data_IF_288959963337
#
_entry.id   IF_288959963337
#
_cell.length_a   1.000
_cell.length_b   1.000
_cell.length_c   1.000
_cell.angle_alpha   90.00
_cell.angle_beta   90.00
_cell.angle_gamma   90.00
#
_symmetry.space_group_name_H-M   'P 1'
#
loop_
_entity.id
_entity.type
_entity.pdbx_description
1 polymer ?
#
# COMPACT_ATOMS: atom_id res chain seq x y z
N UNK A 1 3.07 -5.84 22.56
CA UNK A 1 3.38 -6.12 21.22
C UNK A 1 3.84 -5.66 20.17
N UNK A 2 5.06 -5.38 19.70
CA UNK A 2 5.57 -4.33 18.59
C UNK A 2 4.40 -4.21 17.45
N UNK A 3 4.02 -3.23 17.15
CA UNK A 3 3.25 -2.78 15.86
C UNK A 3 4.56 -2.27 14.72
N UNK A 4 4.62 -3.12 13.88
CA UNK A 4 5.58 -2.82 12.56
C UNK A 4 4.79 -1.81 11.78
N UNK A 5 5.84 -1.32 10.89
CA UNK A 5 5.02 -0.33 9.77
C UNK A 5 5.36 -1.34 8.61
N UNK A 6 6.20 -1.97 8.37
CA UNK A 6 6.85 -2.76 7.00
C UNK A 6 5.73 -4.19 7.81
N UNK A 7 4.57 -4.33 6.55
CA UNK A 7 3.23 -4.76 6.89
C UNK A 7 3.84 -6.42 6.27
N UNK A 8 4.20 -6.73 5.31
CA UNK A 8 4.98 -7.93 4.76
C UNK A 8 6.11 -7.21 4.07
N UNK A 9 7.40 -8.01 3.54
CA UNK A 9 8.38 -7.77 2.77
C UNK A 9 8.70 -9.57 1.86
N UNK A 10 8.45 -9.74 0.74
CA UNK A 10 8.68 -10.78 -0.04
C UNK A 10 8.96 -10.69 -1.60
N UNK A 11 9.87 -11.74 -1.68
CA UNK A 11 10.12 -11.64 -3.45
C UNK A 11 8.40 -12.67 -4.06
N UNK A 12 7.95 -11.66 -4.89
CA UNK A 12 7.06 -11.98 -6.12
C UNK A 12 7.66 -13.25 -6.87
N UNK A 13 8.43 -12.90 -7.38
CA UNK A 13 9.47 -13.76 -8.41
C UNK A 13 10.49 -13.09 -8.05
N UNK A 14 11.48 -14.27 -8.65
CA UNK A 14 12.66 -14.26 -8.54
C UNK A 14 13.47 -12.88 -9.11
N UNK A 15 13.00 -11.51 -9.59
CA UNK A 15 13.11 -10.13 -9.90
C UNK A 15 12.18 -9.31 -9.13
N UNK A 16 11.17 -9.80 -8.49
CA UNK A 16 10.52 -8.77 -8.02
C UNK A 16 10.24 -9.09 -6.37
N UNK A 17 10.41 -7.86 -5.99
CA UNK A 17 10.29 -7.55 -4.59
C UNK A 17 8.67 -7.08 -4.17
N UNK A 18 8.36 -7.19 -3.37
CA UNK A 18 7.11 -6.43 -2.83
C UNK A 18 7.47 -5.98 -1.43
N UNK A 19 7.05 -4.83 -1.08
CA UNK A 19 7.25 -4.57 0.32
C UNK A 19 5.37 -3.53 0.58
N UNK A 20 4.76 -4.24 1.81
CA UNK A 20 3.33 -3.50 2.17
C UNK A 20 3.54 -2.38 3.32
N UNK A 21 3.60 -1.66 3.42
CA UNK A 21 4.09 -0.33 4.11
C UNK A 21 2.44 0.30 4.95
N UNK A 22 2.16 -0.45 6.24
CA UNK A 22 1.43 0.10 7.12
C UNK A 22 0.59 1.40 7.57
N UNK A 23 2.00 2.01 8.23
CA UNK A 23 1.67 3.23 8.23
C UNK A 23 3.51 4.01 8.48
N UNK A 24 3.57 5.25 8.57
CA UNK A 24 4.57 5.60 9.31
C UNK A 24 4.87 6.04 10.59
N UNK A 25 5.56 5.20 11.22
CA UNK A 25 5.74 5.38 12.69
C UNK A 25 7.43 5.87 12.82
N UNK A 26 8.05 6.27 13.52
CA UNK A 26 9.37 6.55 14.22
C UNK A 26 10.20 5.71 14.08
N UNK A 27 9.99 4.25 13.51
CA UNK A 27 10.57 3.07 13.06
C UNK A 27 10.26 2.52 11.46
N UNK A 28 9.88 3.70 10.76
CA UNK A 28 9.07 2.90 9.54
C UNK A 28 10.73 3.18 8.42
N UNK A 29 11.55 3.84 8.65
CA UNK A 29 12.68 4.37 7.84
C UNK A 29 13.48 3.03 8.13
N UNK A 30 14.04 2.38 9.44
CA UNK A 30 15.01 1.72 9.56
C UNK A 30 14.27 -0.05 9.32
N UNK A 31 12.65 -0.15 9.57
CA UNK A 31 12.11 -1.48 8.99
C UNK A 31 12.21 -1.35 7.39
N UNK A 32 11.82 -0.39 6.65
CA UNK A 32 12.00 -0.56 5.15
C UNK A 32 13.64 -0.63 4.34
N UNK A 33 14.39 0.20 5.35
CA UNK A 33 15.68 -0.05 5.06
C UNK A 33 16.24 -1.85 4.94
N UNK A 34 15.57 -2.20 5.91
CA UNK A 34 16.43 -3.68 6.24
C UNK A 34 15.09 -4.24 5.46
N UNK A 35 14.24 -4.52 5.13
CA UNK A 35 13.40 -5.28 4.19
C UNK A 35 13.94 -4.91 2.49
N UNK A 36 14.43 -3.56 2.21
CA UNK A 36 15.13 -3.35 1.37
C UNK A 36 16.51 -4.02 0.51
N UNK A 37 17.75 -3.69 1.79
CA UNK A 37 18.64 -4.79 2.23
C UNK A 37 18.59 -6.01 1.95
N UNK A 38 16.82 -6.98 2.51
CA UNK A 38 16.90 -8.33 2.46
C UNK A 38 16.56 -8.73 0.88
N UNK A 39 15.71 -7.63 0.14
CA UNK A 39 15.12 -7.91 -0.66
C UNK A 39 16.51 -8.05 -1.87
N UNK A 40 17.19 -7.14 -1.54
CA UNK A 40 18.43 -7.19 -2.91
C UNK A 40 19.34 -8.37 -2.57
N UNK A 41 19.73 -8.68 -1.38
CA UNK A 41 20.45 -9.58 -1.56
C UNK A 41 19.69 -10.49 -1.73
N UNK A 42 18.51 -10.77 -2.13
CA UNK A 42 17.47 -12.05 -2.94
C UNK A 42 17.66 -11.69 -4.20
N UNK A 43 18.77 -10.89 -4.62
CA UNK A 43 18.35 -10.66 -5.90
C UNK A 43 17.25 -9.66 -6.70
N UNK A 44 16.85 -8.66 -6.05
CA UNK A 44 15.56 -7.88 -6.52
C UNK A 44 15.49 -7.09 -7.15
N UNK A 45 15.31 -7.11 -9.15
CA UNK A 45 15.84 -6.23 -9.54
C UNK A 45 14.23 -4.66 -9.45
N UNK A 46 13.42 -5.50 -9.25
CA UNK A 46 11.89 -4.34 -9.28
C UNK A 46 11.39 -4.57 -8.37
N UNK A 47 10.97 -3.27 -7.40
CA UNK A 47 10.21 -3.13 -6.25
C UNK A 47 9.00 -2.94 -6.93
N UNK A 48 7.67 -3.57 -6.02
CA UNK A 48 6.58 -2.99 -6.41
C UNK A 48 5.94 -2.68 -4.41
N UNK A 49 6.22 -0.73 -4.50
CA UNK A 49 5.98 -0.93 -2.94
C UNK A 49 4.75 -0.18 -2.57
N UNK A 50 3.70 -0.80 -2.12
CA UNK A 50 2.21 -1.17 -1.66
C UNK A 50 2.05 0.02 -0.99
N UNK A 51 1.39 0.90 -0.91
CA UNK A 51 0.72 2.32 0.06
C UNK A 51 -0.85 2.12 0.73
N UNK A 52 -1.48 1.31 -0.38
CA UNK A 52 -2.87 1.20 -0.47
C UNK A 52 -3.31 0.84 1.24
N UNK A 53 -4.02 2.05 1.28
CA UNK A 53 -5.01 1.61 3.04
C UNK A 53 -3.91 2.50 3.89
N UNK A 54 -2.66 2.99 3.20
CA UNK A 54 -1.92 3.95 4.26
C UNK A 54 -2.56 5.07 4.65
N UNK A 55 -2.59 5.25 5.55
CA UNK A 55 -3.45 6.98 6.28
C UNK A 55 -2.47 7.63 6.74
N UNK A 56 -0.64 6.89 6.64
CA UNK A 56 0.10 8.19 6.24
C UNK A 56 1.48 8.12 7.87
N UNK A 57 1.09 9.06 8.06
CA UNK A 57 2.21 9.43 9.98
C UNK A 57 3.14 10.34 9.92
N UNK A 58 4.17 10.33 10.20
CA UNK A 58 5.02 11.23 10.60
C UNK A 58 6.15 11.65 8.91
N UNK A 59 5.68 12.85 8.91
CA UNK A 59 6.38 13.32 7.65
C UNK A 59 7.94 13.11 7.41
N UNK A 60 8.67 13.30 8.41
CA UNK A 60 10.11 13.05 8.49
C UNK A 60 10.75 11.45 7.84
N UNK A 61 9.70 10.77 8.15
CA UNK A 61 10.06 9.23 7.84
C UNK A 61 9.25 9.22 6.51
N UNK A 62 8.42 9.87 5.82
CA UNK A 62 7.98 9.83 4.52
C UNK A 62 9.32 10.51 3.76
N UNK A 63 9.70 11.70 4.13
CA UNK A 63 10.83 12.19 3.43
C UNK A 63 12.10 11.37 3.59
N UNK A 64 12.36 10.80 4.74
CA UNK A 64 13.04 10.01 4.47
C UNK A 64 13.29 8.74 4.15
N UNK A 65 12.13 8.21 3.85
CA UNK A 65 11.70 6.68 3.01
C UNK A 65 11.92 7.58 0.86
N UNK A 66 11.53 8.44 1.01
CA UNK A 66 11.50 9.01 -0.30
C UNK A 66 13.26 8.58 -0.49
N UNK A 67 13.92 9.72 0.25
CA UNK A 67 15.28 9.45 0.25
C UNK A 67 16.43 8.43 -0.02
N UNK A 68 15.61 7.18 0.27
CA UNK A 68 16.30 5.54 -0.10
C UNK A 68 15.53 5.22 -1.53
N UNK A 69 14.48 6.07 -2.51
CA UNK A 69 14.61 5.76 -3.45
C UNK A 69 14.61 7.24 -4.47
N UNK A 70 15.25 8.07 -4.18
CA UNK A 70 15.84 9.39 -5.34
C UNK A 70 17.16 8.97 -5.44
N UNK A 71 17.96 9.12 -6.08
CA UNK A 71 19.22 9.25 -6.40
C UNK A 71 20.15 10.62 -6.16
N UNK A 72 19.39 11.28 -6.89
CA UNK A 72 19.54 13.19 -6.97
C UNK A 72 19.47 13.75 -6.11
N UNK A 73 20.38 14.68 -6.03
CA UNK A 73 19.88 15.68 -4.76
C UNK A 73 18.77 16.83 -5.67
N UNK A 74 17.53 16.35 -4.64
CA UNK A 74 16.29 17.01 -4.95
C UNK A 74 15.35 17.93 -3.60
N UNK A 75 14.44 18.00 -3.98
CA UNK A 75 13.62 18.86 -3.06
C UNK A 75 12.27 17.43 -2.74
N UNK A 76 12.46 16.64 -1.77
CA UNK A 76 11.60 15.59 -1.66
C UNK A 76 9.84 15.68 -1.19
N UNK A 77 9.91 16.97 -0.48
CA UNK A 77 8.61 17.80 0.12
C UNK A 77 9.23 18.94 0.45
N UNK A 78 8.31 20.04 0.62
CA UNK A 78 7.82 21.42 1.42
C UNK A 78 7.31 21.39 2.10
N UNK A 79 6.82 22.61 3.73
CA UNK A 79 5.98 23.00 3.77
C UNK A 79 5.90 24.07 4.15
N UNK A 80 4.67 24.95 4.21
CA UNK A 80 4.13 26.20 4.33
C UNK A 80 3.40 26.89 4.88
N UNK A 81 3.05 27.56 5.81
CA UNK A 81 2.12 27.99 6.67
C UNK A 81 2.07 29.18 7.74
N UNK A 82 1.44 30.10 8.26
CA UNK A 82 1.61 30.95 8.81
C UNK A 82 2.81 31.02 9.85
N UNK A 83 3.20 30.39 10.61
CA UNK A 83 3.88 30.55 11.54
C UNK A 83 5.53 30.19 11.34
N UNK A 84 7.15 31.15 10.95
CA UNK A 84 8.11 30.82 10.17
C UNK A 84 8.71 29.45 10.49
N UNK A 85 8.67 29.07 11.73
CA UNK A 85 9.31 27.74 12.38
C UNK A 85 8.42 26.35 11.73
N UNK A 86 6.74 26.37 10.88
CA UNK A 86 6.29 25.38 10.15
C UNK A 86 7.02 25.54 9.04
N UNK A 87 7.77 26.03 7.88
CA UNK A 87 8.27 26.60 7.01
C UNK A 87 9.45 25.37 6.64
N UNK A 88 9.42 23.92 6.35
CA UNK A 88 10.55 23.06 6.41
C UNK A 88 10.66 22.68 4.78
N UNK A 89 12.12 22.56 4.12
CA UNK A 89 12.34 21.78 2.54
C UNK A 89 13.03 20.41 3.68
N UNK A 90 12.63 19.69 2.91
CA UNK A 90 13.47 18.07 2.82
C UNK A 90 13.69 17.74 1.47
N UNK A 91 15.06 17.71 1.69
CA UNK A 91 15.59 16.88 0.29
C UNK A 91 16.41 15.69 0.89
N UNK A 92 17.02 15.52 -0.78
CA UNK A 92 17.25 13.58 -0.47
C UNK A 92 18.88 14.25 -0.18
N UNK A 93 19.60 13.04 -0.01
CA UNK A 93 20.98 13.17 0.31
C UNK A 93 21.46 11.90 -0.48
N UNK A 94 23.06 12.51 -1.86
CA UNK A 94 23.50 11.94 -2.46
C UNK A 94 23.53 10.13 -2.28
N UNK A 95 23.71 9.93 -1.08
CA UNK A 95 24.17 8.88 -0.58
C UNK A 95 23.44 7.57 0.31
N UNK A 96 21.73 7.89 -0.33
CA UNK A 96 20.88 7.35 0.32
C UNK A 96 20.33 6.29 -0.84
N UNK A 97 20.33 7.13 -1.63
CA UNK A 97 19.54 6.16 -3.04
C UNK A 97 20.22 5.04 -3.06
N UNK A 98 19.19 3.95 -2.94
CA UNK A 98 19.64 2.32 -2.83
C UNK A 98 19.48 1.55 -4.35
N UNK A 99 19.93 2.08 -5.69
CA UNK A 99 20.01 1.58 -6.60
C UNK A 99 19.22 1.41 -7.73
N UNK A 100 19.89 0.26 -8.59
CA UNK A 100 19.50 0.82 -9.91
C UNK A 100 18.11 -0.12 -10.19
N UNK A 101 17.13 -0.52 -9.18
CA UNK A 101 15.90 -1.09 -9.36
C UNK A 101 14.76 -0.24 -10.06
N UNK A 102 13.40 -1.02 -10.66
CA UNK A 102 12.28 -0.14 -11.29
C UNK A 102 11.31 -0.43 -9.97
N UNK A 103 10.84 1.05 -10.15
CA UNK A 103 10.12 1.30 -8.85
C UNK A 103 8.54 1.43 -9.21
N UNK A 104 7.39 0.62 -9.01
CA UNK A 104 6.45 1.04 -9.36
C UNK A 104 5.76 1.60 -7.41
N UNK A 105 4.99 2.33 -7.09
CA UNK A 105 4.08 2.45 -5.91
C UNK A 105 2.71 2.87 -6.32
N UNK A 106 2.16 1.34 -5.42
CA UNK A 106 0.63 1.21 -5.41
C UNK A 106 0.06 2.33 -4.33
N UNK A 107 -1.01 2.76 -4.60
CA UNK A 107 -1.88 3.83 -4.41
C UNK A 107 -3.33 3.76 -4.15
N UNK A 108 -4.04 4.05 -3.30
CA UNK A 108 -5.69 3.99 -3.41
C UNK A 108 -6.18 5.45 -2.39
N UNK A 109 -7.69 5.11 -2.55
CA UNK A 109 -8.18 5.77 -1.76
C UNK A 109 -7.72 6.73 -0.19
N UNK A 110 -7.20 5.12 0.25
CA UNK A 110 -7.17 5.06 1.87
C UNK A 110 -5.29 5.52 1.75
N UNK A 111 -5.04 5.94 1.15
CA UNK A 111 -3.60 6.39 0.78
C UNK A 111 -3.26 7.87 1.17
N UNK A 112 -2.89 8.31 2.18
CA UNK A 112 -2.68 9.70 2.67
C UNK A 112 -1.58 10.21 3.46
N UNK A 113 -1.73 11.55 3.15
CA UNK A 113 -0.33 12.22 4.18
C UNK A 113 0.72 11.69 3.86
N UNK A 114 1.57 11.30 4.81
CA UNK A 114 2.95 10.74 4.59
C UNK A 114 3.09 9.87 3.40
N UNK A 115 1.86 8.98 3.31
CA UNK A 115 1.62 7.96 1.86
C UNK A 115 1.88 8.84 0.19
N UNK A 116 1.33 10.42 0.78
CA UNK A 116 1.26 10.82 -0.45
C UNK A 116 2.23 11.86 -0.77
N UNK A 117 3.30 11.79 0.52
CA UNK A 117 4.33 12.35 0.31
C UNK A 117 5.29 11.88 -0.72
N UNK A 118 5.29 10.49 -0.22
CA UNK A 118 6.03 9.40 -1.06
C UNK A 118 6.16 9.43 -2.51
N UNK A 119 4.81 9.15 -2.86
CA UNK A 119 3.99 8.72 -3.62
C UNK A 119 4.23 9.90 -4.94
N UNK A 120 4.51 11.54 -4.09
CA UNK A 120 3.79 12.35 -5.14
C UNK A 120 5.50 12.77 -5.06
N UNK A 121 6.32 12.46 -4.64
CA UNK A 121 8.00 12.82 -4.44
C UNK A 121 8.54 11.97 -5.71
N UNK A 122 8.28 10.08 -6.08
CA UNK A 122 8.35 9.44 -6.87
C UNK A 122 7.75 9.90 -8.00
N UNK A 123 6.32 10.57 -8.46
CA UNK A 123 5.97 10.49 -9.45
C UNK A 123 6.49 12.21 -10.22
N UNK A 124 7.09 13.07 -8.95
CA UNK A 124 7.09 15.07 -9.74
C UNK A 124 8.31 14.51 -10.09
N UNK A 125 9.71 13.71 -9.11
CA UNK A 125 10.92 13.13 -9.71
C UNK A 125 11.26 12.10 -10.28
N UNK A 126 10.32 11.57 -11.57
CA UNK A 126 10.49 10.69 -12.30
C UNK A 126 11.61 9.59 -11.93
N UNK A 127 11.58 9.11 -10.24
CA UNK A 127 11.54 7.92 -10.20
C UNK A 127 10.71 6.64 -10.02
N UNK A 128 9.97 6.65 -10.58
CA UNK A 128 9.24 5.38 -11.01
C UNK A 128 7.60 5.75 -11.30
N UNK A 129 6.73 4.81 -11.56
CA UNK A 129 5.47 4.90 -11.81
C UNK A 129 4.82 4.71 -10.25
N UNK A 130 3.43 5.91 -10.36
CA UNK A 130 2.47 5.10 -9.21
C UNK A 130 0.84 4.95 -9.83
N UNK A 131 0.66 3.76 -9.77
CA UNK A 131 -0.32 3.35 -9.92
C UNK A 131 -1.48 2.92 -9.09
N UNK A 132 -2.90 2.29 -9.68
CA UNK A 132 -3.66 2.26 -8.33
C UNK A 132 -4.96 3.23 -8.58
N UNK A 133 -5.19 3.76 -7.58
CA UNK A 133 -6.58 4.73 -7.47
C UNK A 133 -5.84 5.77 -7.12
N UNK A 134 -6.99 7.13 -7.41
CA UNK A 134 -6.81 8.19 -6.61
C UNK A 134 -6.28 8.26 -4.85
N UNK A 135 -5.29 9.31 -4.40
CA UNK A 135 -5.53 9.09 -3.36
C UNK A 135 -6.28 9.95 -2.30
N UNK A 136 -6.10 10.33 -0.87
CA UNK A 136 -7.07 10.51 -0.37
C UNK A 136 -7.05 12.37 -0.14
N UNK A 137 -5.53 12.94 -0.60
CA UNK A 137 -6.08 13.93 -1.07
C UNK A 137 -5.59 14.89 1.21
N UNK A 138 -4.45 14.38 1.34
CA UNK A 138 -4.27 15.17 2.28
C UNK A 138 -2.77 16.19 2.30
N UNK A 139 -3.08 17.38 2.10
CA UNK A 139 -1.81 18.29 2.11
C UNK A 139 -1.66 19.07 3.65
N UNK A 140 -2.20 18.56 4.68
CA UNK A 140 -2.50 19.20 6.30
C UNK A 140 -0.91 19.01 6.76
N UNK A 141 -0.22 19.84 7.61
CA UNK A 141 1.09 19.43 8.38
C UNK A 141 -0.15 19.71 9.63
N UNK A 142 -0.06 19.03 10.52
CA UNK A 142 -0.95 18.89 11.92
C UNK A 142 0.24 18.61 13.19
N UNK A 143 0.14 19.48 13.94
CA UNK A 143 0.76 19.60 14.77
C UNK A 143 0.23 18.83 16.52
N UNK A 144 0.45 18.01 17.48
CA UNK A 144 0.02 17.78 18.34
C UNK A 144 0.40 18.24 19.56
N UNK A 145 -0.17 19.46 20.14
CA UNK A 145 -0.40 19.67 20.93
C UNK A 145 -0.35 19.60 22.64
N UNK A 146 0.11 19.03 23.68
CA UNK A 146 -0.20 18.10 25.08
C UNK A 146 -1.20 19.79 25.96
N UNK A 147 -2.16 18.85 26.80
CA UNK A 147 -2.94 20.15 27.34
C UNK A 147 -2.58 19.38 28.95
N UNK A 148 -2.68 20.43 29.94
CA UNK A 148 -2.61 20.05 31.25
C UNK A 148 -3.09 18.88 31.94
N UNK A 149 -4.67 18.60 31.34
CA UNK A 149 -5.36 17.16 31.56
C UNK A 149 -4.94 16.05 31.18
N UNK A 150 -3.53 15.76 30.59
CA UNK A 150 -3.43 14.47 29.57
C UNK A 150 -3.77 14.23 28.45
N UNK A 151 -4.65 15.26 27.89
CA UNK A 151 -5.60 14.98 26.74
C UNK A 151 -4.41 15.87 25.83
N UNK A 152 -4.90 16.00 24.57
CA UNK A 152 -4.17 16.43 22.97
C UNK A 152 -4.84 17.24 22.54
N UNK A 153 -4.69 18.26 21.79
CA UNK A 153 -5.54 18.50 20.27
C UNK A 153 -4.21 18.92 18.93
N UNK A 154 -5.41 18.26 18.07
CA UNK A 154 -4.28 18.55 16.56
C UNK A 154 -4.45 19.81 15.97
N UNK A 155 -3.63 20.55 15.61
CA UNK A 155 -3.56 21.99 15.52
C UNK A 155 -3.21 22.01 13.31
N UNK A 156 -3.81 22.11 12.81
CA UNK A 156 -3.36 22.57 11.62
C UNK A 156 -1.78 23.41 11.26
N UNK A 157 -0.91 23.29 11.18
CA UNK A 157 0.26 24.71 11.28
C UNK A 157 0.52 24.75 10.09
N UNK A 158 0.90 24.01 9.09
CA UNK A 158 1.14 24.28 7.62
C UNK A 158 0.31 23.13 6.51
N UNK A 159 0.40 23.61 5.21
CA UNK A 159 0.23 22.89 4.31
C UNK A 159 1.62 22.58 3.59
N UNK A 160 1.53 21.12 3.15
CA UNK A 160 3.13 20.61 2.68
C UNK A 160 2.93 20.39 0.61
N UNK A 161 3.94 20.48 0.11
CA UNK A 161 4.11 20.66 -1.24
C UNK A 161 4.57 19.54 -1.59
N UNK A 162 4.47 18.85 -2.74
CA UNK A 162 5.33 18.16 -3.12
C UNK A 162 6.72 18.33 -3.94
N UNK A 163 7.87 18.09 -5.05
CA UNK A 163 8.70 18.77 -5.44
C UNK A 163 8.66 19.55 -6.43
N UNK A 164 7.24 19.29 -7.26
CA UNK A 164 6.57 20.05 -8.41
C UNK A 164 6.02 21.23 -7.62
N UNK A 165 5.82 21.73 -6.72
CA UNK A 165 5.53 22.70 -6.24
C UNK A 165 3.61 22.05 -6.12
N UNK A 166 3.22 20.87 -6.13
CA UNK A 166 1.77 21.19 -5.82
C UNK A 166 1.40 20.60 -5.06
N UNK A 167 0.28 21.73 -4.33
CA UNK A 167 -0.43 20.80 -3.37
C UNK A 167 -1.90 20.40 -4.06
N UNK A 168 -1.59 19.35 -2.84
CA UNK A 168 -2.38 18.05 -3.08
C UNK A 168 -3.49 18.17 -2.39
N UNK A 169 -3.75 19.20 -1.17
CA UNK A 169 -5.21 19.01 -0.10
C UNK A 169 -6.36 18.93 -1.18
N UNK A 170 -7.47 18.08 -1.03
CA UNK A 170 -8.50 18.42 -1.84
C UNK A 170 -9.35 19.48 -0.92
N UNK A 171 -10.14 20.48 -1.86
CA UNK A 171 -11.52 20.86 -1.35
C UNK A 171 -12.43 20.80 -0.06
N UNK A 172 -11.89 21.73 0.83
CA UNK A 172 -12.91 21.12 1.84
C UNK A 172 -13.35 22.36 2.27
N UNK A 173 -15.21 22.19 2.62
CA UNK A 173 -16.20 23.10 2.84
C UNK A 173 -16.34 23.15 4.13
N UNK A 174 -16.24 24.60 4.79
CA UNK A 174 -16.60 24.49 6.41
C UNK A 174 -17.88 23.81 6.52
N UNK A 175 -17.68 22.46 7.49
CA UNK A 175 -19.13 22.84 8.06
C UNK A 175 -19.72 21.56 7.18
N UNK A 176 -19.16 20.61 6.67
CA UNK A 176 -19.44 19.57 5.21
C UNK A 176 -18.37 18.26 5.59
N UNK A 177 -18.54 18.12 6.46
CA UNK A 177 -16.90 16.70 7.56
C UNK A 177 -17.67 15.56 6.27
N UNK A 178 -19.16 15.12 7.18
CA UNK A 178 -19.79 14.26 6.39
C UNK A 178 -19.61 13.79 4.76
N UNK A 179 -20.17 15.11 3.64
CA UNK A 179 -19.51 15.08 2.28
C UNK A 179 -18.30 14.76 2.05
N UNK A 180 -17.24 15.55 2.71
CA UNK A 180 -15.72 15.11 2.49
C UNK A 180 -15.27 13.60 2.37
N UNK A 181 -15.68 12.70 4.16
CA UNK A 181 -15.58 11.72 3.97
C UNK A 181 -16.22 10.69 3.30
N UNK A 182 -17.57 11.22 2.44
CA UNK A 182 -18.36 10.55 1.84
C UNK A 182 -17.97 10.32 0.24
N UNK A 183 -17.36 10.90 0.14
CA UNK A 183 -16.87 11.15 -1.28
C UNK A 183 -15.92 9.85 -1.43
N UNK A 184 -15.16 9.47 -0.95
CA UNK A 184 -14.07 8.52 -1.11
C UNK A 184 -14.35 7.42 -1.03
N UNK A 185 -16.21 7.20 -0.98
CA UNK A 185 -16.79 5.82 -1.01
C UNK A 185 -17.81 5.46 -2.59
N UNK A 186 -17.60 6.94 -2.96
CA UNK A 186 -18.14 6.98 -3.88
C UNK A 186 -17.86 6.16 -5.09
N UNK A 187 -18.96 5.80 -6.04
CA UNK A 187 -18.71 4.53 -7.01
C UNK A 187 -18.34 5.22 -8.00
N UNK A 188 -18.69 6.09 -8.61
CA UNK A 188 -17.93 7.38 -9.25
C UNK A 188 -17.34 8.21 -9.20
N UNK A 189 -16.79 8.18 -7.92
CA UNK A 189 -14.95 8.74 -7.59
C UNK A 189 -14.46 9.17 -8.60
N UNK A 190 -13.58 7.87 -8.79
CA UNK A 190 -12.59 8.14 -10.47
C UNK A 190 -12.80 8.73 -11.33
N UNK A 191 -14.29 8.42 -12.16
CA UNK A 191 -15.14 9.02 -13.48
C UNK A 191 -15.18 10.50 -12.97
N UNK A 192 -15.35 11.02 -11.89
CA UNK A 192 -15.74 12.60 -11.21
C UNK A 192 -14.12 13.38 -11.27
N UNK A 193 -13.51 12.18 -10.35
CA UNK A 193 -11.76 12.74 -10.36
C UNK A 193 -11.37 13.09 -11.90
N UNK A 194 -11.19 12.21 -13.09
CA UNK A 194 -11.16 11.75 -14.03
C UNK A 194 -11.61 13.22 -14.64
N UNK A 195 -13.09 13.83 -14.97
CA UNK A 195 -13.71 14.95 -15.40
C UNK A 195 -13.81 16.10 -15.46
N UNK A 196 -13.14 16.29 -13.60
CA UNK A 196 -11.92 17.17 -13.26
C UNK A 196 -11.10 17.76 -13.12
N UNK A 197 -10.26 16.64 -13.67
CA UNK A 197 -8.79 17.14 -14.23
C UNK A 197 -8.32 17.79 -14.60
N UNK A 198 -8.75 18.32 -15.80
CA UNK A 198 -9.00 19.87 -16.34
C UNK A 198 -8.66 20.68 -15.96
N UNK A 199 -9.49 21.22 -15.17
CA UNK A 199 -10.01 21.70 -14.17
C UNK A 199 -9.01 22.37 -12.82
N UNK A 200 -8.00 21.43 -12.55
CA UNK A 200 -7.05 21.20 -11.83
C UNK A 200 -6.14 21.94 -12.31
N UNK A 201 -5.25 22.52 -11.18
CA UNK A 201 -4.19 23.21 -11.22
C UNK A 201 -2.90 22.21 -11.48
N UNK A 202 -2.79 22.52 -12.95
CA UNK A 202 -1.21 21.27 -13.88
C UNK A 202 -0.02 22.16 -13.48
N UNK A 203 0.76 20.99 -13.08
CA UNK A 203 2.36 21.25 -12.63
C UNK A 203 2.80 19.98 -13.62
N UNK A 204 4.40 20.18 -13.67
CA UNK A 204 5.19 19.37 -14.38
C UNK A 204 6.15 18.53 -13.82
N UNK A 205 6.28 17.11 -14.07
CA UNK A 205 7.51 16.41 -13.39
C UNK A 205 8.89 17.05 -14.06
N UNK A 206 9.93 16.19 -13.01
CA UNK A 206 11.26 17.00 -13.64
C UNK A 206 11.40 16.79 -15.20
N UNK A 207 10.68 15.37 -15.66
CA UNK A 207 11.09 15.09 -17.10
C UNK A 207 9.55 16.15 -18.05
N UNK A 208 9.07 16.70 -17.64
CA UNK A 208 8.02 17.33 -18.52
C UNK A 208 6.31 16.52 -18.35
N UNK A 209 6.82 15.40 -17.81
CA UNK A 209 5.19 14.82 -17.51
C UNK A 209 4.12 15.76 -16.72
N UNK A 210 3.02 15.78 -17.42
CA UNK A 210 1.44 16.53 -16.46
C UNK A 210 1.07 15.78 -15.23
N UNK A 211 1.16 16.54 -14.16
CA UNK A 211 0.40 15.61 -12.77
C UNK A 211 -0.17 17.25 -12.95
N UNK A 212 -1.12 16.78 -11.34
CA UNK A 212 -2.36 17.72 -10.99
C UNK A 212 -2.47 18.01 -9.82
N UNK A 213 -2.61 18.99 -9.43
CA UNK A 213 -3.17 19.34 -7.70
C UNK A 213 -4.13 19.42 -7.09
N UNK A 214 -4.39 19.68 -5.84
CA UNK A 214 -6.03 19.91 -5.46
C UNK A 214 -7.13 18.83 -5.36
N UNK A 215 -6.52 17.20 -5.38
CA UNK A 215 -7.32 16.34 -5.41
C UNK A 215 -6.54 15.37 -5.11
N UNK A 216 -5.58 15.21 -4.28
CA UNK A 216 -4.56 14.25 -4.24
C UNK A 216 -3.81 13.78 -5.06
N UNK A 217 -2.93 12.59 -5.11
CA UNK A 217 -2.07 12.46 -6.08
C UNK A 217 -2.97 10.95 -7.11
N UNK A 218 -3.22 11.59 -8.21
CA UNK A 218 -3.53 11.13 -9.14
C UNK A 218 -2.31 9.88 -10.03
N UNK A 219 -2.86 8.71 -10.13
CA UNK A 219 -1.56 7.64 -10.16
C UNK A 219 -1.71 8.00 -12.26
N UNK A 220 -0.41 7.22 -12.03
CA UNK A 220 0.37 7.33 -13.33
C UNK A 220 -0.71 6.72 -14.69
N UNK A 221 -1.31 5.39 -13.75
CA UNK A 221 -1.98 4.36 -14.54
C UNK A 221 -3.11 3.68 -13.80
N UNK A 222 -4.36 4.00 -13.85
CA UNK A 222 -4.96 3.84 -13.00
C UNK A 222 -5.83 2.27 -13.19
N UNK A 223 -5.56 1.38 -12.02
CA UNK A 223 -5.83 0.35 -11.51
C UNK A 223 -7.22 0.00 -10.97
N UNK A 224 -8.00 -0.23 -11.24
CA UNK A 224 -9.76 -0.15 -10.28
C UNK A 224 -9.16 -1.33 -9.57
N UNK A 225 -9.84 -1.10 -7.96
CA UNK A 225 -10.00 -2.62 -7.38
C UNK A 225 -10.96 -3.00 -7.64
N UNK A 226 -11.31 -4.34 -7.96
CA UNK A 226 -12.51 -5.11 -8.46
C UNK A 226 -12.67 -5.91 -7.52
N UNK A 227 -13.63 -6.51 -6.57
CA UNK A 227 -13.87 -7.30 -5.97
C UNK A 227 -14.02 -8.65 -7.15
N UNK A 228 -13.11 -9.46 -6.53
CA UNK A 228 -13.63 -10.76 -7.60
C UNK A 228 -14.57 -12.46 -6.74
N UNK A 229 -14.66 -11.65 -5.26
CA UNK A 229 -15.50 -12.46 -4.52
C UNK A 229 -16.66 -12.43 -4.57
N UNK A 230 -17.60 -12.89 -4.31
CA UNK A 230 -19.29 -13.12 -4.21
C UNK A 230 -19.52 -12.62 -2.16
N UNK A 231 -20.38 -11.87 -2.31
CA UNK A 231 -20.88 -11.17 -0.88
C UNK A 231 -20.85 -12.55 0.80
N UNK A 232 -21.23 -13.57 0.18
CA UNK A 232 -21.14 -14.80 0.92
C UNK A 232 -19.44 -15.13 1.63
N UNK A 233 -18.65 -15.08 0.64
CA UNK A 233 -17.20 -15.34 0.66
C UNK A 233 -16.85 -13.15 1.70
N UNK A 234 -17.32 -12.75 1.11
CA UNK A 234 -16.68 -11.40 1.96
C UNK A 234 -17.46 -11.50 3.54
N UNK A 235 -18.51 -11.62 3.47
CA UNK A 235 -18.87 -12.07 5.04
C UNK A 235 -17.93 -12.77 5.86
N UNK A 236 -17.69 -14.34 5.13
CA UNK A 236 -16.31 -15.24 5.72
C UNK A 236 -14.92 -14.30 6.42
N UNK A 237 -14.40 -13.71 5.61
CA UNK A 237 -13.69 -12.86 5.50
C UNK A 237 -13.67 -11.82 7.01
N UNK A 238 -14.54 -10.93 6.75
CA UNK A 238 -15.13 -10.22 7.76
C UNK A 238 -15.47 -10.91 9.13
N UNK A 239 -15.88 -11.55 9.43
CA UNK A 239 -16.37 -12.38 10.30
C UNK A 239 -15.12 -12.01 11.74
N UNK A 240 -15.83 -11.79 12.82
CA UNK A 240 -15.25 -11.37 13.74
C UNK A 240 -14.66 -12.91 14.51
N UNK A 241 -15.20 -13.64 14.53
CA UNK A 241 -14.82 -15.63 14.48
C UNK A 241 -13.06 -15.67 13.91
N UNK A 242 -13.21 -15.39 12.85
CA UNK A 242 -11.85 -15.66 12.64
C UNK A 242 -11.58 -17.08 11.82
N UNK A 243 -12.60 -17.18 10.98
CA UNK A 243 -12.83 -18.45 10.64
C UNK A 243 -11.64 -19.20 9.89
N UNK A 244 -11.14 -18.98 8.71
CA UNK A 244 -9.75 -19.00 8.15
C UNK A 244 -8.91 -19.51 9.39
N UNK A 245 -8.47 -18.41 10.29
CA UNK A 245 -7.23 -18.39 10.95
C UNK A 245 -7.59 -19.70 11.84
N UNK A 246 -8.90 -19.93 12.19
CA UNK A 246 -9.39 -20.91 13.74
C UNK A 246 -9.07 -22.52 12.92
N UNK A 247 -9.64 -22.08 11.65
CA UNK A 247 -9.75 -23.56 10.74
C UNK A 247 -8.49 -24.02 11.19
N UNK A 248 -7.43 -22.90 10.65
CA UNK A 248 -5.56 -23.39 9.78
C UNK A 248 -5.04 -23.50 10.96
N UNK A 249 -5.12 -22.83 11.96
CA UNK A 249 -4.36 -22.73 12.57
C UNK A 249 -4.06 -24.05 13.85
N UNK A 250 -4.89 -25.01 14.07
CA UNK A 250 -4.93 -26.40 14.27
C UNK A 250 -4.54 -27.46 13.51
N UNK A 251 -4.26 -27.24 12.40
CA UNK A 251 -4.20 -28.05 11.45
C UNK A 251 -2.73 -27.98 10.84
N UNK A 252 -2.14 -26.54 11.14
CA UNK A 252 -0.83 -26.32 10.51
C UNK A 252 0.45 -27.16 11.24
N UNK A 253 0.01 -27.62 12.06
CA UNK A 253 1.48 -28.63 12.30
C UNK A 253 1.19 -30.04 12.06
N UNK A 254 0.33 -30.09 10.87
CA UNK A 254 0.18 -31.61 10.50
C UNK A 254 0.55 -30.85 8.56
N UNK A 255 1.04 -30.24 8.60
CA UNK A 255 1.68 -29.34 7.37
C UNK A 255 3.12 -29.40 7.16
N UNK A 256 3.42 -28.98 8.57
CA UNK A 256 4.66 -28.36 9.22
C UNK A 256 6.14 -29.29 8.36
N UNK A 257 5.66 -30.45 8.46
CA UNK A 257 6.96 -31.00 8.41
C UNK A 257 6.74 -32.20 7.14
N UNK A 258 5.62 -31.64 6.10
CA UNK A 258 5.50 -32.37 5.16
C UNK A 258 6.18 -31.98 3.49
N UNK A 259 6.95 -30.40 3.98
CA UNK A 259 7.62 -29.93 3.14
C UNK A 259 8.80 -29.15 3.91
N UNK A 260 9.68 -29.20 3.07
CA UNK A 260 11.20 -28.94 3.11
C UNK A 260 11.05 -27.40 3.29
N UNK A 261 10.86 -26.94 2.54
CA UNK A 261 10.48 -25.21 1.96
C UNK A 261 9.87 -24.70 1.92
N UNK A 262 9.03 -23.19 1.84
CA UNK A 262 7.76 -22.56 1.44
C UNK A 262 7.93 -22.16 -0.03
N UNK A 263 8.86 -22.71 -0.76
CA UNK A 263 9.04 -22.32 -2.14
C UNK A 263 8.15 -24.06 -2.26
N UNK A 264 8.82 -25.37 -2.11
CA UNK A 264 7.99 -26.49 -2.53
C UNK A 264 6.86 -26.28 -1.88
N UNK A 265 5.72 -26.16 -0.81
CA UNK A 265 4.70 -25.84 -0.48
C UNK A 265 3.99 -24.93 -1.82
N UNK A 266 4.61 -24.05 -1.98
CA UNK A 266 3.73 -22.74 -2.81
C UNK A 266 3.90 -23.37 -3.99
N UNK A 267 4.71 -24.45 -4.48
CA UNK A 267 4.36 -25.00 -6.07
C UNK A 267 3.94 -26.12 -6.25
N UNK A 268 3.91 -27.11 -5.34
CA UNK A 268 3.75 -28.51 -5.19
C UNK A 268 2.49 -28.99 -4.38
N UNK A 269 1.98 -28.17 -4.00
CA UNK A 269 0.83 -28.55 -2.64
C UNK A 269 -0.57 -27.44 -2.94
N UNK A 270 -1.61 -27.70 -3.80
CA UNK A 270 -3.08 -27.00 -3.67
C UNK A 270 -4.00 -27.74 -2.55
N UNK A 271 -5.05 -27.08 -2.24
CA UNK A 271 -5.92 -27.43 -1.02
C UNK A 271 -6.79 -28.42 -1.88
N UNK A 272 -6.74 -29.67 -1.49
CA UNK A 272 -7.90 -30.58 -1.80
C UNK A 272 -9.02 -30.70 -1.52
N UNK A 273 -9.80 -30.95 -2.58
CA UNK A 273 -11.55 -30.89 -2.25
C UNK A 273 -12.29 -31.01 -1.06
N UNK A 274 -11.54 -32.48 0.09
CA UNK A 274 -11.80 -32.68 1.02
C UNK A 274 -11.32 -31.87 2.28
N UNK A 275 -10.27 -31.00 2.15
CA UNK A 275 -9.85 -30.27 2.80
C UNK A 275 -11.07 -28.47 2.65
N UNK A 276 -11.10 -27.85 1.82
CA UNK A 276 -12.07 -27.53 0.98
C UNK A 276 -13.86 -27.63 1.77
N UNK A 277 -14.16 -28.69 1.87
CA UNK A 277 -15.31 -29.28 2.07
C UNK A 277 -15.19 -29.17 3.84
N UNK A 278 -14.30 -29.53 4.58
CA UNK A 278 -14.17 -29.58 5.94
C UNK A 278 -13.92 -28.79 6.20
N UNK A 279 -13.60 -27.33 5.36
CA UNK A 279 -13.44 -25.70 6.04
C UNK A 279 -15.08 -24.90 6.23
N UNK A 280 -15.77 -25.61 4.82
CA UNK A 280 -17.59 -25.52 4.88
C UNK A 280 -18.14 -25.96 5.79
N UNK A 281 -17.57 -27.46 6.81
CA UNK A 281 -17.97 -27.83 7.89
C UNK A 281 -17.98 -26.94 8.75
N UNK A 282 -16.66 -26.74 8.88
CA UNK A 282 -16.22 -25.90 10.24
C UNK A 282 -17.11 -24.52 10.45
N UNK A 283 -17.51 -23.75 9.15
CA UNK A 283 -18.36 -22.54 9.14
C UNK A 283 -19.65 -23.21 9.83
N UNK A 284 -20.13 -24.12 9.45
CA UNK A 284 -21.88 -24.56 9.75
C UNK A 284 -21.40 -24.77 11.61
N UNK A 285 -20.28 -25.57 11.92
CA UNK A 285 -19.88 -26.20 13.24
C UNK A 285 -19.75 -24.56 14.44
N UNK A 286 -19.19 -23.50 13.68
CA UNK A 286 -18.81 -22.15 14.63
C UNK A 286 -20.34 -21.44 14.01
N UNK A 287 -21.80 -22.18 13.68
CA UNK A 287 -22.56 -21.55 13.16
C UNK A 287 -22.69 -19.95 12.72
N UNK A 288 -21.72 -19.84 11.64
CA UNK A 288 -21.95 -19.01 10.41
C UNK A 288 -22.24 -19.51 9.12
N UNK A 289 -23.03 -18.73 9.48
CA UNK A 289 -24.55 -18.80 8.33
C UNK A 289 -24.01 -18.11 7.43
N UNK A 290 -23.95 -18.91 5.92
CA UNK A 290 -23.07 -18.96 4.66
C UNK A 290 -24.54 -20.01 4.10
N UNK A 291 -24.45 -19.13 2.12
CA UNK A 291 -24.46 -20.02 1.55
C UNK A 291 -23.88 -20.96 0.71
N UNK A 292 -23.42 -22.30 0.78
CA UNK A 292 -22.38 -23.35 0.36
C UNK A 292 -22.33 -23.17 -0.92
N UNK A 293 -23.32 -22.99 -1.76
CA UNK A 293 -23.07 -23.05 -3.17
C UNK A 293 -22.47 -21.72 -3.77
N UNK A 294 -22.61 -20.46 -2.70
CA UNK A 294 -21.94 -19.44 -3.15
C UNK A 294 -20.57 -19.22 -2.77
N UNK A 295 -20.15 -20.19 -1.81
CA UNK A 295 -18.74 -20.18 -1.41
C UNK A 295 -18.01 -20.77 -2.29
N UNK A 296 -18.75 -22.24 -3.10
CA UNK A 296 -17.88 -23.28 -3.85
C UNK A 296 -17.75 -22.13 -5.41
N UNK A 297 -18.62 -21.46 -5.46
CA UNK A 297 -18.02 -20.77 -6.81
C UNK A 297 -16.96 -19.79 -6.72
N UNK A 298 -16.60 -19.30 -5.77
CA UNK A 298 -15.09 -18.77 -5.41
C UNK A 298 -14.17 -19.85 -4.57
N UNK A 299 -14.41 -20.83 -5.21
CA UNK A 299 -13.17 -21.64 -4.48
C UNK A 299 -12.10 -21.79 -4.59
N UNK A 300 -11.25 -21.00 -5.91
CA UNK A 300 -10.53 -20.90 -5.69
C UNK A 300 -9.66 -19.76 -4.93
N UNK A 301 -10.30 -18.93 -4.64
CA UNK A 301 -10.05 -17.80 -3.55
C UNK A 301 -10.06 -18.57 -2.28
N UNK A 302 -11.04 -18.63 -1.92
CA UNK A 302 -11.19 -19.63 -0.43
C UNK A 302 -9.81 -20.35 -0.25
N UNK A 303 -9.80 -21.71 -1.13
CA UNK A 303 -8.75 -22.61 -1.49
C UNK A 303 -7.02 -21.89 -1.28
N UNK A 304 -6.85 -20.84 -2.04
CA UNK A 304 -5.70 -19.59 -1.73
C UNK A 304 -5.55 -19.44 -0.42
N UNK A 305 -7.11 -19.10 -0.21
CA UNK A 305 -7.26 -18.03 1.58
C UNK A 305 -6.50 -19.49 2.61
N UNK A 306 -7.14 -20.42 2.35
CA UNK A 306 -7.03 -21.55 3.23
C UNK A 306 -5.09 -22.27 3.10
N UNK A 307 -4.85 -21.89 2.20
CA UNK A 307 -2.98 -22.29 1.87
C UNK A 307 -2.39 -21.08 2.51
N UNK A 308 -2.65 -19.73 1.93
CA UNK A 308 -2.23 -19.05 2.94
C UNK A 308 -2.02 -18.30 4.22
N UNK A 309 -3.56 -18.81 5.09
CA UNK A 309 -3.18 -18.97 6.35
C UNK A 309 -2.63 -19.81 7.05
N UNK A 310 -2.43 -21.56 6.32
CA UNK A 310 -1.29 -22.62 6.91
C UNK A 310 -0.23 -22.15 7.00
N UNK A 311 0.37 -21.21 5.61
CA UNK A 311 1.79 -20.89 5.28
C UNK A 311 2.26 -19.60 6.01
N UNK A 312 1.09 -18.97 6.94
CA UNK A 312 1.49 -17.90 7.44
C UNK A 312 1.18 -18.33 9.03
N UNK A 313 0.79 -19.51 9.48
CA UNK A 313 0.98 -20.16 10.81
C UNK A 313 2.62 -21.50 10.90
N UNK A 314 2.97 -21.90 9.86
CA UNK A 314 4.39 -22.49 9.47
C UNK A 314 5.36 -21.40 9.58
N UNK A 315 5.37 -20.58 8.29
CA UNK A 315 7.13 -20.15 8.06
C UNK A 315 6.85 -18.39 8.44
N UNK A 316 5.64 -17.58 8.24
CA UNK A 316 5.03 -16.21 8.96
C UNK A 316 4.56 -15.51 7.86
N UNK A 317 4.19 -14.18 8.17
CA UNK A 317 3.76 -13.52 7.66
C UNK A 317 3.96 -13.08 6.10
N UNK A 318 5.37 -13.27 5.66
CA UNK A 318 5.70 -12.75 4.60
C UNK A 318 5.21 -13.99 3.69
N UNK A 319 5.13 -15.19 3.74
CA UNK A 319 4.93 -16.02 2.96
C UNK A 319 3.31 -16.25 3.11
N UNK A 320 2.91 -15.98 4.06
CA UNK A 320 1.03 -15.96 3.64
C UNK A 320 0.87 -14.50 2.91
N UNK A 321 1.56 -13.55 3.06
CA UNK A 321 1.71 -12.67 2.00
C UNK A 321 1.67 -13.03 0.79
N UNK A 322 2.70 -13.38 0.06
CA UNK A 322 3.19 -13.81 -0.88
C UNK A 322 1.90 -14.91 -1.84
N UNK A 323 1.57 -15.37 -0.94
CA UNK A 323 0.68 -16.38 -1.48
C UNK A 323 -0.81 -15.59 -1.58
N UNK A 324 -1.01 -14.63 -0.54
CA UNK A 324 -2.33 -13.56 -1.02
C UNK A 324 -2.32 -12.39 -2.24
N UNK A 325 -0.90 -12.36 -2.55
CA UNK A 325 -0.85 -11.58 -3.63
C UNK A 325 -1.24 -12.17 -5.22
N UNK A 326 -1.27 -13.40 -5.18
CA UNK A 326 -1.53 -14.17 -6.24
C UNK A 326 -2.84 -14.17 -6.28
N UNK A 327 -3.63 -13.58 -5.59
CA UNK A 327 -5.40 -13.19 -5.92
C UNK A 327 -5.63 -11.49 -5.87
N UNK A 328 -4.73 -11.03 -6.15
CA UNK A 328 -4.79 -9.50 -5.59
C UNK A 328 -5.11 -8.84 -7.53
N UNK A 329 -5.82 -8.38 -7.76
CA UNK A 329 -5.86 -7.85 -9.27
C UNK A 329 -5.25 -6.48 -9.25
N UNK A 330 -4.72 -6.05 -8.93
CA UNK A 330 -4.20 -5.10 -9.02
C UNK A 330 -2.95 -4.89 -8.97
N UNK A 331 -2.24 -6.06 -7.79
CA UNK A 331 -0.89 -6.13 -7.95
C UNK A 331 -0.82 -7.14 -9.43
N UNK A 332 -1.61 -7.99 -9.89
CA UNK A 332 -1.66 -8.44 -10.90
C UNK A 332 -1.04 -7.72 -12.23
N UNK A 333 -2.16 -6.56 -12.38
CA UNK A 333 -2.06 -5.67 -13.23
C UNK A 333 -0.74 -4.54 -13.02
N UNK A 334 -0.15 -4.24 -11.99
CA UNK A 334 0.43 -3.37 -11.62
C UNK A 334 1.84 -3.90 -12.33
N UNK A 335 1.67 -5.26 -12.23
CA UNK A 335 3.01 -6.33 -12.67
C UNK A 335 3.53 -5.93 -13.77
N UNK A 336 2.89 -5.96 -14.92
CA UNK A 336 2.61 -6.12 -16.56
C UNK A 336 3.34 -4.53 -16.71
N UNK A 337 3.34 -3.52 -15.69
CA UNK A 337 3.82 -2.15 -16.04
C UNK A 337 5.46 -1.70 -15.47
N UNK A 338 6.39 -3.16 -15.32
CA UNK A 338 7.60 -2.82 -14.94
C UNK A 338 8.38 -2.59 -16.20
N UNK A 339 7.86 -2.80 -17.49
CA UNK A 339 8.32 -2.27 -19.09
C UNK A 339 8.64 -0.59 -18.77
N UNK A 340 7.40 -0.47 -18.42
CA UNK A 340 7.18 1.20 -18.50
C UNK A 340 7.79 1.96 -17.46
N UNK A 341 7.98 1.30 -16.05
CA UNK A 341 8.94 1.54 -14.96
C UNK A 341 10.74 1.83 -15.16
N UNK A 342 11.33 0.82 -16.02
CA UNK A 342 12.39 0.70 -16.24
C UNK A 342 12.68 1.85 -17.57
N UNK A 343 11.94 2.67 -18.04
CA UNK A 343 12.06 3.53 -18.75
C UNK A 343 12.41 5.09 -17.72
N UNK A 344 12.16 5.27 -16.71
CA UNK A 344 12.68 5.58 -16.14
C UNK A 344 14.01 5.73 -15.20
N UNK A 345 14.43 4.67 -14.96
CA UNK A 345 15.80 4.27 -14.56
C UNK A 345 16.80 4.73 -15.66
N UNK A 346 16.58 4.17 -17.37
CA UNK A 346 17.65 4.67 -18.36
C UNK A 346 17.35 6.65 -18.24
N UNK A 347 16.43 7.49 -17.65
CA UNK A 347 16.52 9.08 -18.12
C UNK A 347 17.30 9.62 -17.11
N UNK A 348 17.84 8.69 -15.91
CA UNK A 348 18.50 9.00 -14.95
C UNK A 348 19.87 8.97 -14.56
N UNK A 349 20.53 8.07 -15.58
CA UNK A 349 21.90 7.92 -16.25
C UNK A 349 21.92 8.38 -17.57
#
# INVERSE_FOLDING_TARGET
IPIYSVGAATMIDDSTGYIFLRRFSATTEKEVVAALDTLLSKGMKRLLFDLRGNSGGYLEQAAAISDQFITTIDTLVYTMGKIKESNQVFRSSKNKGRGDYSLIVMINRGSASASEIVSGAVQDLDRGLVVGETSFGKGLVQRQLPLDTGSAIRVTIARYYTPSGRLIQRPYEDGNDLAYYRELYETDRESKMDSLKELRPKFKTKSGRTVYGGGGITPDIYIPFKSTINIETAKVLRNPKRPFFNFTSKRAVNYKNKFDSFDEFKESWDVPDSLFNSFLNHLESDSIDVVRDSLSRDMDYISNRIKSELAGSIWGKNESTNLRLLMDNQVSEALKHFNEADAFIKSIN
#
